data_IF_491312608496
#
_entry.id   IF_491312608496
#
_cell.length_a   1.000
_cell.length_b   1.000
_cell.length_c   1.000
_cell.angle_alpha   90.00
_cell.angle_beta   90.00
_cell.angle_gamma   90.00
#
_symmetry.space_group_name_H-M   'P 1'
#
loop_
_entity.id
_entity.type
_entity.pdbx_description
1 polymer ?
#
# COMPACT_ATOMS: atom_id res chain seq x y z
N UNK A 1 -11.73 -62.76 -8.24
CA UNK A 1 -10.26 -62.19 -8.54
C UNK A 1 -10.83 -60.71 -8.26
N UNK A 2 -9.81 -60.49 -6.98
CA UNK A 2 -10.80 -59.33 -6.12
C UNK A 2 -9.90 -57.99 -6.86
N UNK A 3 -10.27 -57.63 -7.79
CA UNK A 3 -9.65 -56.01 -8.61
C UNK A 3 -9.31 -54.95 -6.77
N UNK A 4 -8.13 -54.64 -7.04
CA UNK A 4 -7.81 -53.42 -6.03
C UNK A 4 -8.18 -52.65 -6.26
N UNK A 5 -8.70 -51.66 -5.18
CA UNK A 5 -8.92 -50.25 -5.91
C UNK A 5 -7.92 -49.33 -5.62
N UNK A 6 -8.05 -48.25 -7.29
CA UNK A 6 -7.03 -47.32 -7.11
C UNK A 6 -7.20 -46.33 -6.23
N UNK A 7 -5.94 -46.32 -5.96
CA UNK A 7 -5.13 -44.99 -4.64
C UNK A 7 -5.33 -43.70 -5.34
N UNK A 8 -6.66 -43.63 -4.84
CA UNK A 8 -7.05 -42.02 -5.38
C UNK A 8 -6.41 -41.06 -3.51
N UNK A 9 -5.34 -40.56 -4.19
CA UNK A 9 -4.51 -39.77 -3.35
C UNK A 9 -5.22 -38.47 -3.94
N UNK A 10 -5.07 -37.16 -2.90
CA UNK A 10 -5.33 -35.85 -3.02
C UNK A 10 -4.71 -35.45 -3.95
N UNK A 11 -4.67 -34.98 -5.05
CA UNK A 11 -3.54 -34.15 -5.92
C UNK A 11 -3.13 -32.98 -5.11
N UNK A 12 -2.28 -33.20 -4.17
CA UNK A 12 -1.96 -32.26 -3.15
C UNK A 12 -0.21 -32.52 -2.87
N UNK A 13 0.67 -32.38 -3.61
CA UNK A 13 1.85 -32.19 -3.50
C UNK A 13 2.57 -30.87 -3.47
N UNK A 14 2.94 -30.07 -2.25
CA UNK A 14 3.55 -28.76 -2.98
C UNK A 14 4.43 -28.75 -3.76
N UNK A 15 4.79 -27.81 -4.73
CA UNK A 15 5.45 -28.23 -5.91
C UNK A 15 6.05 -26.77 -6.19
N UNK A 16 7.46 -26.22 -6.70
CA UNK A 16 7.88 -25.32 -6.97
C UNK A 16 7.40 -24.85 -8.03
N UNK A 17 6.86 -23.47 -8.19
CA UNK A 17 5.80 -22.96 -9.26
C UNK A 17 7.46 -22.52 -10.63
N UNK A 18 6.84 -22.68 -12.01
CA UNK A 18 7.73 -22.45 -13.10
C UNK A 18 8.01 -20.72 -12.43
N UNK A 19 9.16 -20.24 -13.40
CA UNK A 19 9.41 -19.07 -13.25
C UNK A 19 8.36 -17.69 -13.95
N UNK A 20 8.37 -18.20 -14.59
CA UNK A 20 7.06 -17.93 -15.53
C UNK A 20 5.51 -17.60 -14.37
N UNK A 21 5.46 -18.46 -13.90
CA UNK A 21 4.19 -18.20 -12.77
C UNK A 21 4.50 -17.50 -12.05
N UNK A 22 5.71 -17.57 -10.98
CA UNK A 22 6.31 -16.41 -10.15
C UNK A 22 6.48 -15.35 -10.69
N UNK A 23 7.11 -14.85 -11.77
CA UNK A 23 7.07 -13.73 -12.60
C UNK A 23 5.34 -13.01 -12.59
N UNK A 24 4.59 -13.67 -13.13
CA UNK A 24 3.56 -13.91 -13.55
C UNK A 24 2.30 -13.05 -11.94
N UNK A 25 2.70 -13.56 -10.66
CA UNK A 25 2.11 -13.32 -9.71
C UNK A 25 2.99 -12.01 -8.77
N UNK A 26 4.40 -11.89 -9.02
CA UNK A 26 5.28 -11.12 -8.64
C UNK A 26 4.65 -9.85 -9.48
N UNK A 27 4.54 -9.86 -10.78
CA UNK A 27 3.90 -8.94 -11.75
C UNK A 27 2.61 -8.44 -10.93
N UNK A 28 1.24 -9.15 -10.67
CA UNK A 28 0.39 -8.52 -10.29
C UNK A 28 0.53 -7.86 -8.75
N UNK A 29 1.39 -8.48 -8.19
CA UNK A 29 1.85 -7.31 -6.55
C UNK A 29 2.18 -6.50 -6.91
N UNK A 30 3.29 -6.13 -7.78
CA UNK A 30 4.22 -5.70 -8.18
C UNK A 30 3.38 -4.11 -8.59
N UNK A 31 2.07 -4.62 -9.37
CA UNK A 31 1.61 -3.71 -10.33
C UNK A 31 0.24 -2.89 -9.46
N UNK A 32 0.01 -3.40 -8.22
CA UNK A 32 -0.85 -3.18 -7.40
C UNK A 32 -0.23 -2.26 -6.24
N UNK A 33 0.85 -1.81 -6.33
CA UNK A 33 2.03 -1.44 -5.32
C UNK A 33 2.01 -0.18 -5.77
N UNK A 34 2.47 0.44 -6.82
CA UNK A 34 2.07 1.91 -7.51
C UNK A 34 0.81 2.70 -6.85
N UNK A 35 -0.32 1.90 -7.48
CA UNK A 35 -1.39 2.35 -7.11
C UNK A 35 -1.42 2.10 -5.83
N UNK A 36 -1.27 1.78 -5.30
CA UNK A 36 -1.57 1.46 -3.29
C UNK A 36 -0.66 2.77 -2.83
N UNK A 37 0.58 3.23 -3.46
CA UNK A 37 1.42 4.35 -2.89
C UNK A 37 0.67 5.43 -3.47
N UNK A 38 0.30 5.53 -4.79
CA UNK A 38 -0.66 6.58 -5.21
C UNK A 38 -1.65 6.94 -4.45
N UNK A 39 -2.65 5.88 -3.80
CA UNK A 39 -3.62 5.86 -2.86
C UNK A 39 -3.68 6.78 -1.94
N UNK A 40 -2.62 6.08 -0.81
CA UNK A 40 -2.14 6.65 0.20
C UNK A 40 -1.86 7.96 0.22
N UNK A 41 -0.65 8.57 -0.65
CA UNK A 41 -0.58 10.16 -1.20
C UNK A 41 -1.71 11.09 -0.93
N UNK A 42 -2.31 10.48 -1.81
CA UNK A 42 -3.31 11.26 -2.82
C UNK A 42 -4.37 11.55 -0.67
N UNK A 43 -4.40 10.27 -0.43
CA UNK A 43 -5.69 10.45 0.90
C UNK A 43 -4.85 11.04 1.81
N UNK A 44 -3.08 11.23 2.21
CA UNK A 44 -2.77 12.57 2.75
C UNK A 44 -2.98 13.94 2.29
N UNK A 45 -3.08 13.96 1.01
CA UNK A 45 -3.03 15.44 0.56
C UNK A 45 -4.74 15.82 1.08
N UNK A 46 -5.47 14.63 0.40
CA UNK A 46 -7.11 15.09 0.94
C UNK A 46 -7.30 15.22 2.59
N UNK A 47 -6.66 14.67 3.20
CA UNK A 47 -6.51 15.07 4.66
C UNK A 47 -6.04 16.60 5.16
N UNK A 48 -5.20 16.86 4.08
CA UNK A 48 -4.30 18.12 4.61
C UNK A 48 -5.35 18.91 4.17
N UNK A 49 -6.56 18.88 3.74
CA UNK A 49 -7.45 19.83 2.61
C UNK A 49 -6.99 20.62 1.26
N UNK A 50 -6.08 19.56 0.85
CA UNK A 50 -5.89 19.97 -0.92
C UNK A 50 -7.25 20.26 -1.59
N UNK A 51 -7.26 20.88 -2.66
CA UNK A 51 -8.36 21.41 -3.78
C UNK A 51 -7.66 20.91 -4.91
N UNK A 52 -6.44 21.33 -5.25
CA UNK A 52 -5.40 20.83 -6.19
C UNK A 52 -4.69 19.84 -6.25
N UNK A 53 -4.66 18.95 -6.88
CA UNK A 53 -3.58 17.86 -6.99
C UNK A 53 -3.19 17.71 -8.35
N UNK A 54 -1.68 17.54 -8.72
CA UNK A 54 -0.94 17.00 -9.70
C UNK A 54 -0.58 15.75 -9.13
N UNK A 55 -0.75 14.26 -9.91
CA UNK A 55 0.12 13.22 -10.30
C UNK A 55 0.53 12.87 -10.98
N UNK A 56 1.75 12.79 -11.08
CA UNK A 56 2.76 12.46 -12.37
C UNK A 56 3.14 11.10 -11.61
N UNK A 57 3.19 10.11 -13.00
CA UNK A 57 3.44 8.49 -13.14
C UNK A 57 4.77 8.55 -14.17
N UNK A 58 5.52 7.68 -14.08
CA UNK A 58 6.23 7.23 -14.91
C UNK A 58 6.66 5.70 -15.27
N UNK A 59 6.62 5.11 -16.14
CA UNK A 59 6.83 3.74 -16.81
C UNK A 59 5.67 2.94 -15.38
N UNK A 60 4.13 3.66 -15.77
CA UNK A 60 2.81 3.23 -14.85
C UNK A 60 3.65 3.35 -13.12
N UNK A 61 4.18 4.11 -12.81
CA UNK A 61 4.62 4.60 -11.26
C UNK A 61 5.79 3.48 -10.68
N UNK A 62 6.29 2.53 -11.64
CA UNK A 62 7.73 2.08 -11.00
C UNK A 62 8.90 2.62 -11.13
N UNK A 63 8.81 3.87 -12.10
CA UNK A 63 10.28 4.45 -12.17
C UNK A 63 9.93 5.91 -11.47
N UNK A 64 8.93 5.98 -10.95
CA UNK A 64 8.21 7.98 -10.36
C UNK A 64 6.80 7.93 -10.15
N UNK A 65 6.69 7.68 -8.76
CA UNK A 65 5.54 8.39 -8.14
C UNK A 65 5.58 10.07 -7.84
N UNK A 66 4.96 10.75 -8.51
CA UNK A 66 4.92 12.09 -8.11
C UNK A 66 3.75 12.36 -7.29
N UNK A 67 3.17 13.05 -6.69
CA UNK A 67 1.97 13.84 -6.03
C UNK A 67 2.43 14.78 -5.03
N UNK A 68 2.05 15.96 -5.95
CA UNK A 68 1.67 17.98 -6.07
C UNK A 68 0.12 18.23 -5.39
N UNK A 69 0.36 18.83 -4.11
CA UNK A 69 -0.76 18.97 -3.85
C UNK A 69 -1.30 20.57 -2.97
N UNK A 70 -1.87 21.37 -2.91
CA UNK A 70 -1.95 23.06 -2.21
C UNK A 70 -2.58 22.86 -0.86
N UNK A 71 -2.42 21.74 -0.26
CA UNK A 71 -2.94 21.52 1.05
C UNK A 71 -1.81 22.65 2.40
N UNK A 72 -2.08 22.27 3.41
CA UNK A 72 -1.87 22.65 4.21
C UNK A 72 -0.04 22.55 4.79
N UNK A 73 0.20 21.41 4.09
CA UNK A 73 1.82 21.07 4.33
C UNK A 73 2.72 20.98 5.27
N UNK A 74 3.51 20.86 5.71
CA UNK A 74 4.47 20.11 6.72
C UNK A 74 5.25 21.78 7.13
N UNK A 75 5.78 22.12 8.30
CA UNK A 75 6.87 22.20 8.78
C UNK A 75 7.57 21.31 8.60
N UNK A 76 8.98 21.85 8.95
CA UNK A 76 10.28 21.58 8.90
C UNK A 76 10.49 19.95 9.30
N UNK A 77 9.92 20.32 10.90
CA UNK A 77 10.02 19.55 11.72
C UNK A 77 9.04 18.27 11.76
N UNK A 78 7.81 18.30 11.07
CA UNK A 78 6.49 17.73 10.57
C UNK A 78 7.09 16.78 9.81
N UNK A 79 7.67 17.71 8.72
CA UNK A 79 8.19 16.63 7.45
C UNK A 79 9.51 15.69 7.61
N UNK A 80 10.13 15.99 8.72
CA UNK A 80 11.24 14.73 9.57
C UNK A 80 10.46 14.03 10.02
N UNK A 81 9.66 14.06 10.72
CA UNK A 81 8.64 13.10 11.92
C UNK A 81 7.49 12.41 11.01
N UNK A 82 7.43 12.86 9.74
CA UNK A 82 6.25 12.10 8.91
C UNK A 82 6.82 10.95 8.24
N UNK A 83 7.99 10.60 8.03
CA UNK A 83 8.63 9.49 7.79
C UNK A 83 9.45 8.80 8.83
N UNK A 84 9.11 9.38 10.08
CA UNK A 84 9.27 7.73 11.39
C UNK A 84 7.77 7.19 11.61
N UNK A 85 8.39 5.61 12.04
CA UNK A 85 7.19 4.42 11.97
C UNK A 85 6.33 5.23 13.25
N UNK A 86 4.86 4.84 13.00
CA UNK A 86 3.55 5.43 14.05
C UNK A 86 3.74 6.77 14.43
N UNK A 87 4.18 7.63 13.49
CA UNK A 87 4.23 9.06 13.49
C UNK A 87 3.08 9.19 12.91
N UNK A 88 2.05 10.07 13.75
CA UNK A 88 0.69 11.01 12.66
C UNK A 88 -0.07 12.29 13.60
N UNK A 89 -0.28 13.06 12.43
CA UNK A 89 -1.39 14.50 13.39
C UNK A 89 -2.91 14.16 13.49
N UNK A 90 -3.18 12.80 13.03
CA UNK A 90 -4.43 12.90 12.69
C UNK A 90 -5.33 11.88 14.19
N UNK A 91 -4.72 11.28 15.00
CA UNK A 91 -4.91 10.76 16.18
C UNK A 91 -3.76 10.80 17.19
N UNK A 92 -4.28 10.87 18.34
CA UNK A 92 -3.71 11.19 19.52
C UNK A 92 -3.83 10.30 20.63
N UNK A 93 -4.96 9.78 20.94
CA UNK A 93 -5.28 8.75 21.83
C UNK A 93 -6.12 7.33 21.44
N UNK A 94 -6.61 6.39 22.32
CA UNK A 94 -7.38 5.34 21.75
C UNK A 94 -8.98 5.91 21.63
N UNK A 95 -9.35 7.56 22.33
CA UNK A 95 -10.31 7.95 22.14
C UNK A 95 -11.07 8.14 20.83
N UNK A 96 -9.80 8.68 20.12
CA UNK A 96 -9.90 9.16 18.74
C UNK A 96 -10.12 8.02 17.69
N UNK A 97 -9.63 6.72 17.68
CA UNK A 97 -9.90 5.89 16.78
C UNK A 97 -11.51 5.92 16.70
N UNK A 98 -12.19 5.83 17.44
CA UNK A 98 -13.67 6.28 17.39
C UNK A 98 -14.07 7.07 16.70
N UNK A 99 -13.53 7.87 16.05
CA UNK A 99 -14.26 9.16 15.83
C UNK A 99 -13.29 8.97 14.83
N UNK A 100 -12.53 8.63 14.02
CA UNK A 100 -11.60 8.67 12.61
C UNK A 100 -12.44 9.38 11.40
N UNK A 101 -12.15 10.64 11.01
CA UNK A 101 -12.58 11.34 9.96
C UNK A 101 -11.43 10.98 8.80
N UNK A 102 -10.38 10.52 9.00
CA UNK A 102 -9.31 11.11 7.99
C UNK A 102 -9.33 9.68 6.86
N UNK A 103 -8.70 9.56 6.09
CA UNK A 103 -8.30 8.28 5.12
C UNK A 103 -7.27 7.33 5.73
N UNK A 104 -6.18 8.38 6.11
CA UNK A 104 -5.16 7.59 6.86
C UNK A 104 -4.80 8.02 8.38
N UNK A 105 -4.44 7.10 8.99
CA UNK A 105 -4.37 7.30 10.62
C UNK A 105 -3.29 6.62 11.20
N UNK A 106 -2.77 5.17 10.54
CA UNK A 106 -1.74 4.57 11.42
C UNK A 106 -0.36 4.86 11.82
N UNK A 107 -0.09 6.13 10.95
CA UNK A 107 1.33 6.36 10.91
C UNK A 107 2.40 5.60 10.08
N UNK A 108 1.79 4.76 9.11
CA UNK A 108 2.48 3.88 8.30
C UNK A 108 2.73 4.08 6.93
N UNK A 109 2.18 5.39 6.37
CA UNK A 109 2.15 5.47 4.79
C UNK A 109 3.56 5.87 4.35
N UNK A 110 3.75 6.67 4.85
CA UNK A 110 5.29 7.25 4.29
C UNK A 110 6.70 6.45 4.78
N UNK A 111 6.95 5.88 5.55
CA UNK A 111 7.86 5.02 6.11
C UNK A 111 7.71 3.79 5.54
N UNK A 112 6.49 3.02 4.87
CA UNK A 112 6.16 2.30 4.11
C UNK A 112 6.58 1.77 2.66
N UNK A 113 6.33 3.03 2.23
CA UNK A 113 6.78 3.55 0.69
C UNK A 113 8.29 4.06 0.42
#
# INVERSE_FOLDING_TARGET
MNGEPADRRPAGGVRVLEDRVINQIAAGEVVERPASVVKELVENALDAGARHLRITLRAGGRDLVQVEDDGAGMNRQDAMLCVERHATSKIRDAADLAAVRTLGFRGEALPSI
#
